data_IF_820679847949
#
_entry.id   IF_820679847949
#
_cell.length_a   1.000
_cell.length_b   1.000
_cell.length_c   1.000
_cell.angle_alpha   90.00
_cell.angle_beta   90.00
_cell.angle_gamma   90.00
#
_symmetry.space_group_name_H-M   'P 1'
#
loop_
_entity.id
_entity.type
_entity.pdbx_description
1 polymer ?
#
# COMPACT_ATOMS: atom_id res chain seq x y z
N UNK A 1 73.51 -3.84 45.04
CA UNK A 1 72.28 -3.32 45.05
C UNK A 1 71.19 -4.32 44.83
N UNK A 2 70.30 -4.25 46.31
CA UNK A 2 69.28 -5.32 46.61
C UNK A 2 67.72 -4.58 46.30
N UNK A 3 67.01 -5.23 45.71
CA UNK A 3 65.63 -5.89 46.58
C UNK A 3 64.39 -5.00 46.85
N UNK A 4 63.26 -5.30 46.59
CA UNK A 4 61.40 -5.27 47.28
C UNK A 4 60.96 -4.64 46.52
N UNK A 5 59.80 -4.57 45.67
CA UNK A 5 58.73 -4.10 45.53
C UNK A 5 57.85 -4.63 46.44
N UNK A 6 57.20 -4.09 47.44
CA UNK A 6 56.14 -4.57 48.58
C UNK A 6 54.73 -3.96 48.05
N UNK A 7 53.77 -4.34 48.30
CA UNK A 7 52.21 -4.25 49.13
C UNK A 7 51.13 -2.99 48.44
N UNK A 8 50.24 -3.23 48.01
CA UNK A 8 48.90 -2.61 47.91
C UNK A 8 48.35 -1.95 49.55
N UNK A 9 47.53 -0.96 49.57
CA UNK A 9 46.12 -1.13 49.60
C UNK A 9 45.60 0.06 49.42
N UNK A 10 43.77 -0.32 48.79
CA UNK A 10 42.86 0.83 49.16
C UNK A 10 42.63 2.15 48.41
N UNK A 11 41.07 2.71 48.63
CA UNK A 11 40.35 2.17 48.44
C UNK A 11 39.05 3.81 47.96
N UNK A 12 38.11 3.10 47.68
CA UNK A 12 36.84 3.53 46.93
C UNK A 12 36.85 5.01 46.00
N UNK A 13 35.29 5.08 45.81
CA UNK A 13 35.11 6.32 44.98
C UNK A 13 34.92 7.36 44.63
N UNK A 14 35.40 8.44 43.82
CA UNK A 14 34.96 9.89 43.27
C UNK A 14 34.15 9.86 42.63
N UNK A 15 32.81 10.13 42.46
CA UNK A 15 31.21 10.85 41.78
C UNK A 15 32.01 11.53 41.82
N UNK A 16 32.06 12.37 40.10
CA UNK A 16 31.67 13.45 39.34
C UNK A 16 30.93 13.70 39.04
N UNK A 17 29.75 15.12 39.58
CA UNK A 17 29.09 15.50 38.89
C UNK A 17 28.94 16.48 38.14
N UNK A 18 28.65 16.48 36.65
CA UNK A 18 28.83 16.89 35.44
C UNK A 18 26.83 17.65 35.10
N UNK A 19 27.24 19.04 35.28
CA UNK A 19 26.44 19.81 35.20
C UNK A 19 25.73 19.84 33.96
N UNK A 20 24.37 19.91 33.45
CA UNK A 20 23.51 20.26 32.26
C UNK A 20 23.83 21.70 32.06
N UNK A 21 24.20 21.90 31.39
CA UNK A 21 24.08 23.36 30.81
C UNK A 21 23.11 23.42 29.40
N UNK A 22 22.36 23.81 29.24
CA UNK A 22 21.79 24.04 28.08
C UNK A 22 22.20 24.59 27.13
N UNK A 23 22.60 24.22 25.97
CA UNK A 23 22.75 24.41 24.80
C UNK A 23 21.00 24.87 23.54
N UNK A 24 20.61 25.83 23.05
CA UNK A 24 20.02 25.67 21.89
C UNK A 24 19.89 24.84 21.07
N UNK A 25 19.76 23.89 20.22
CA UNK A 25 20.10 23.78 18.78
C UNK A 25 18.87 24.83 17.72
N UNK A 26 20.36 25.41 16.80
CA UNK A 26 19.57 26.62 15.35
C UNK A 26 19.11 25.42 14.44
N UNK A 27 18.16 26.21 13.94
CA UNK A 27 17.60 26.10 12.89
C UNK A 27 18.74 25.45 11.34
N UNK A 28 18.07 24.26 10.89
CA UNK A 28 19.23 23.64 10.29
C UNK A 28 18.16 22.51 10.27
N UNK A 29 17.60 21.61 10.03
CA UNK A 29 16.89 20.28 10.17
C UNK A 29 17.05 19.75 8.30
N UNK A 30 18.20 19.11 8.04
CA UNK A 30 18.72 18.41 7.53
C UNK A 30 17.26 16.90 7.16
N UNK A 31 16.64 17.19 6.07
CA UNK A 31 15.14 16.15 6.21
C UNK A 31 15.55 15.17 4.95
N UNK A 32 16.27 14.29 6.08
CA UNK A 32 16.37 12.86 5.42
C UNK A 32 15.31 12.35 5.22
N UNK A 33 14.83 11.84 4.36
CA UNK A 33 13.55 10.89 3.85
C UNK A 33 14.27 9.43 4.61
N UNK A 34 14.11 9.61 5.81
CA UNK A 34 14.23 7.95 6.56
C UNK A 34 13.54 6.87 5.88
N UNK A 35 14.52 5.63 5.56
CA UNK A 35 13.72 4.58 5.66
C UNK A 35 13.19 4.18 6.72
N UNK A 36 11.81 4.19 7.20
CA UNK A 36 11.56 4.05 7.88
C UNK A 36 10.43 2.14 7.67
N UNK A 37 10.77 1.93 7.13
CA UNK A 37 9.59 0.61 6.52
C UNK A 37 9.93 -0.40 7.61
N UNK A 38 11.20 -0.55 8.06
CA UNK A 38 11.28 -1.58 9.19
C UNK A 38 10.59 -1.53 10.78
N UNK A 39 9.15 -1.58 10.93
CA UNK A 39 8.50 -2.25 12.04
C UNK A 39 7.19 -2.65 11.45
N UNK A 40 6.99 -3.99 10.88
CA UNK A 40 6.25 -4.77 11.09
C UNK A 40 6.46 -6.49 11.79
N UNK A 41 7.80 -6.64 12.95
CA UNK A 41 7.35 -8.10 13.49
C UNK A 41 8.76 -7.48 14.52
N UNK A 42 7.94 -7.95 15.24
CA UNK A 42 8.88 -8.00 16.87
C UNK A 42 8.24 -7.24 17.85
N UNK A 43 7.45 -7.44 19.26
CA UNK A 43 6.90 -6.72 19.94
C UNK A 43 7.56 -6.24 20.93
N UNK A 44 7.04 -4.87 21.20
CA UNK A 44 7.21 -3.91 22.10
C UNK A 44 6.76 -2.87 22.71
N UNK A 45 6.21 -3.15 24.06
CA UNK A 45 5.02 -2.03 24.08
C UNK A 45 5.64 -0.36 24.41
N UNK A 46 5.73 0.48 23.44
CA UNK A 46 6.21 1.67 23.83
C UNK A 46 4.54 2.73 23.13
N UNK A 47 4.11 3.28 24.31
CA UNK A 47 2.81 3.98 24.49
C UNK A 47 2.48 5.00 23.44
N UNK A 48 3.44 5.42 22.74
CA UNK A 48 3.65 6.37 21.94
C UNK A 48 3.33 5.58 20.04
N UNK A 49 4.37 4.03 19.82
CA UNK A 49 4.55 3.89 19.23
C UNK A 49 3.24 2.96 18.42
N UNK A 50 2.71 3.11 19.56
CA UNK A 50 1.35 2.14 19.02
C UNK A 50 0.12 3.31 18.25
N UNK A 51 0.51 4.64 18.31
CA UNK A 51 -0.50 5.27 17.85
C UNK A 51 -0.84 5.21 16.21
N UNK A 52 0.65 4.90 15.50
CA UNK A 52 0.62 5.28 14.39
C UNK A 52 0.52 4.33 13.73
N UNK A 53 0.33 2.67 13.85
CA UNK A 53 0.03 1.85 13.93
C UNK A 53 -1.24 1.67 14.14
N UNK A 54 -2.07 1.75 14.82
CA UNK A 54 -3.40 1.94 15.25
C UNK A 54 -4.31 2.99 14.22
N UNK A 55 -3.86 4.32 13.93
CA UNK A 55 -4.41 5.05 12.82
C UNK A 55 -4.29 4.15 11.50
N UNK A 56 -3.23 3.23 11.08
CA UNK A 56 -3.45 2.78 10.26
C UNK A 56 -3.96 1.33 10.08
N UNK A 57 -4.28 0.78 11.05
CA UNK A 57 -5.35 0.05 11.73
C UNK A 57 -6.58 0.29 11.20
N UNK A 58 -7.09 1.45 11.47
CA UNK A 58 -8.19 2.57 11.42
C UNK A 58 -8.79 2.10 9.73
N UNK A 59 -7.92 2.92 9.38
CA UNK A 59 -8.24 3.14 8.02
C UNK A 59 -8.16 1.95 6.84
N UNK A 60 -7.21 0.73 7.36
CA UNK A 60 -7.54 -0.67 6.86
C UNK A 60 -8.94 -0.90 7.22
N UNK A 61 -9.78 -0.33 7.96
CA UNK A 61 -11.26 -0.85 7.90
C UNK A 61 -12.33 -0.14 7.92
N UNK A 62 -12.15 1.52 6.82
CA UNK A 62 -12.57 1.84 6.90
C UNK A 62 -12.50 1.88 5.28
N UNK A 63 -14.00 2.30 4.05
CA UNK A 63 -14.10 2.43 2.74
C UNK A 63 -12.73 2.99 2.56
N UNK A 64 -11.98 2.84 1.31
CA UNK A 64 -11.01 3.44 0.82
C UNK A 64 -11.17 4.37 0.32
N UNK A 65 -12.65 4.52 -0.48
CA UNK A 65 -13.04 6.08 -0.64
C UNK A 65 -12.48 7.09 -0.03
N UNK A 66 -13.17 6.64 1.25
CA UNK A 66 -13.45 7.63 2.32
C UNK A 66 -11.94 7.90 3.40
N UNK A 67 -10.92 7.34 2.25
CA UNK A 67 -9.50 6.72 3.01
C UNK A 67 -8.97 8.54 3.61
N UNK A 68 -8.79 9.81 2.20
CA UNK A 68 -8.58 10.84 2.33
C UNK A 68 -9.18 11.92 3.99
N UNK A 69 -10.51 11.56 3.50
CA UNK A 69 -11.43 12.52 4.97
C UNK A 69 -10.91 11.75 6.16
N UNK A 70 -10.81 10.14 6.44
CA UNK A 70 -10.49 9.57 7.37
C UNK A 70 -9.34 10.24 7.94
N UNK A 71 -8.23 9.92 7.47
CA UNK A 71 -6.35 10.29 7.23
C UNK A 71 -6.96 11.80 7.90
N UNK A 72 -7.41 12.76 7.21
CA UNK A 72 -7.35 14.26 7.83
C UNK A 72 -7.86 14.05 9.01
N UNK A 73 -8.94 13.27 9.34
CA UNK A 73 -9.65 13.44 10.61
C UNK A 73 -9.13 12.75 11.96
N UNK A 74 -8.49 11.48 11.58
CA UNK A 74 -7.33 10.54 12.32
C UNK A 74 -5.80 11.61 12.59
N UNK A 75 -5.19 12.66 11.51
CA UNK A 75 -4.27 13.35 11.82
C UNK A 75 -4.91 14.56 12.66
N UNK A 76 -5.86 14.88 13.09
CA UNK A 76 -6.54 16.01 14.18
C UNK A 76 -6.42 15.26 15.74
N UNK A 77 -6.32 13.61 15.38
CA UNK A 77 -6.18 12.94 16.91
C UNK A 77 -4.65 13.13 17.10
N UNK A 78 -3.70 12.94 16.66
CA UNK A 78 -2.61 12.73 16.29
C UNK A 78 -1.52 13.42 16.88
N UNK A 79 -0.89 13.55 17.91
CA UNK A 79 -0.26 14.97 17.99
C UNK A 79 0.80 15.56 16.47
N UNK A 80 0.85 16.80 16.42
CA UNK A 80 2.00 17.66 14.90
C UNK A 80 2.84 16.84 15.20
N UNK A 81 4.11 16.71 16.00
CA UNK A 81 5.15 15.69 15.43
C UNK A 81 4.96 14.41 14.98
N UNK A 82 4.09 13.97 15.04
CA UNK A 82 3.76 12.64 14.17
C UNK A 82 2.48 12.55 12.93
N UNK A 83 2.31 13.69 12.33
CA UNK A 83 1.45 13.80 11.51
C UNK A 83 2.24 13.43 10.10
N UNK A 84 3.30 13.96 9.85
CA UNK A 84 4.59 13.95 8.79
C UNK A 84 4.21 11.96 8.21
N UNK A 85 4.89 11.57 9.34
CA UNK A 85 4.92 10.08 9.66
C UNK A 85 3.77 9.64 9.10
N UNK A 86 2.40 9.80 9.61
CA UNK A 86 1.18 9.00 9.56
C UNK A 86 0.83 9.72 7.95
N UNK A 87 0.89 10.53 7.39
CA UNK A 87 1.13 11.04 6.07
C UNK A 87 1.72 10.08 5.12
N UNK A 88 3.36 9.96 5.62
CA UNK A 88 3.77 9.31 4.82
C UNK A 88 3.98 7.59 4.93
N UNK A 89 2.81 7.17 5.81
CA UNK A 89 2.20 5.86 5.89
C UNK A 89 1.30 5.37 5.49
N UNK A 90 0.38 6.54 5.69
CA UNK A 90 -0.93 6.62 4.96
C UNK A 90 -1.12 6.45 3.40
N UNK A 91 -1.60 5.00 2.66
CA UNK A 91 -1.81 4.87 1.36
C UNK A 91 -3.49 5.52 0.90
N UNK A 92 -3.69 7.09 0.12
CA UNK A 92 -4.55 6.73 -0.17
C UNK A 92 -5.29 7.36 -1.90
N UNK A 93 -6.27 6.86 -2.02
CA UNK A 93 -6.33 7.29 -3.51
C UNK A 93 -5.65 8.61 -4.14
N UNK A 94 -5.10 8.17 -5.06
CA UNK A 94 -3.97 8.71 -6.11
C UNK A 94 -4.94 9.76 -6.72
N UNK A 95 -4.48 11.23 -6.85
CA UNK A 95 -4.94 12.33 -7.96
C UNK A 95 -3.80 12.25 -8.89
N UNK A 96 -4.88 12.76 -9.98
CA UNK A 96 -3.94 13.38 -10.84
C UNK A 96 -4.09 15.20 -11.42
N UNK A 97 -2.46 15.01 -11.68
CA UNK A 97 -2.20 16.64 -11.66
C UNK A 97 -1.57 16.91 -13.08
N UNK A 98 -1.86 18.13 -13.65
CA UNK A 98 -1.25 18.68 -15.27
C UNK A 98 -0.05 19.14 -14.99
N UNK A 99 1.25 19.31 -15.87
CA UNK A 99 2.47 19.80 -15.84
C UNK A 99 1.74 21.18 -16.98
N UNK A 100 2.15 21.94 -16.18
CA UNK A 100 1.57 23.33 -17.62
C UNK A 100 2.58 23.31 -18.37
N UNK A 101 3.71 23.43 -18.49
CA UNK A 101 5.06 23.34 -19.18
C UNK A 101 4.77 22.38 -20.46
N UNK A 102 4.79 21.21 -20.35
CA UNK A 102 4.72 20.11 -21.24
C UNK A 102 3.31 19.67 -21.85
N UNK A 103 2.35 19.92 -21.14
CA UNK A 103 1.06 19.51 -20.95
C UNK A 103 0.69 18.38 -21.02
N UNK A 104 1.27 18.08 -20.30
CA UNK A 104 1.31 16.49 -19.25
C UNK A 104 0.43 15.88 -18.27
N UNK A 105 -0.23 14.88 -18.02
CA UNK A 105 -1.00 14.82 -16.68
C UNK A 105 0.27 13.51 -15.82
N UNK A 106 0.33 14.24 -14.61
CA UNK A 106 1.08 13.14 -13.42
C UNK A 106 0.46 13.03 -12.62
N UNK A 107 0.87 12.14 -11.56
CA UNK A 107 -0.06 11.19 -10.51
C UNK A 107 0.82 11.96 -9.27
N UNK A 108 0.30 12.84 -8.65
CA UNK A 108 0.02 13.60 -7.44
C UNK A 108 0.19 11.83 -6.07
N UNK A 109 1.33 12.54 -5.44
CA UNK A 109 1.29 11.41 -4.27
C UNK A 109 2.62 12.28 -2.61
N UNK A 110 2.11 11.71 -2.45
CA UNK A 110 3.12 12.34 -0.93
C UNK A 110 4.66 11.73 -1.12
N UNK A 111 5.35 11.38 -2.07
CA UNK A 111 6.61 11.35 -2.27
C UNK A 111 6.82 11.91 -3.49
N UNK A 112 6.14 13.26 -4.36
CA UNK A 112 6.39 14.28 -4.80
C UNK A 112 6.02 15.43 -4.60
N UNK A 113 5.52 15.35 -3.76
CA UNK A 113 5.15 16.67 -2.13
C UNK A 113 6.44 17.19 -1.59
N UNK A 114 6.41 18.74 -1.77
CA UNK A 114 6.70 19.43 -0.54
C UNK A 114 6.13 20.52 -0.09
N UNK A 115 5.66 20.55 1.04
CA UNK A 115 4.54 21.51 1.36
C UNK A 115 3.35 21.13 0.97
N UNK A 116 2.69 22.20 0.38
CA UNK A 116 1.36 22.33 -0.94
C UNK A 116 1.90 22.08 -2.39
N UNK A 117 2.95 22.32 -2.50
CA UNK A 117 3.22 21.72 -4.15
C UNK A 117 3.94 20.59 -4.14
N UNK A 118 3.48 19.94 -5.92
CA UNK A 118 4.31 18.55 -5.81
C UNK A 118 5.46 19.24 -7.31
N UNK A 119 6.04 18.21 -7.46
CA UNK A 119 7.46 18.06 -8.67
C UNK A 119 6.56 17.12 -9.83
N UNK A 120 7.03 17.54 -10.59
CA UNK A 120 6.61 17.31 -11.93
C UNK A 120 7.84 15.95 -12.49
N UNK A 121 7.38 15.00 -12.29
CA UNK A 121 8.62 14.14 -13.51
C UNK A 121 8.34 14.46 -14.52
N UNK A 122 8.47 15.48 -15.28
CA UNK A 122 9.04 15.99 -17.11
C UNK A 122 9.59 16.61 -16.76
N UNK A 123 9.39 17.77 -15.75
CA UNK A 123 10.02 19.15 -15.64
C UNK A 123 11.27 19.32 -14.30
N UNK A 124 10.39 18.44 -13.59
CA UNK A 124 11.32 18.70 -12.64
C UNK A 124 10.70 19.65 -11.54
N UNK A 125 9.87 20.69 -12.06
CA UNK A 125 9.74 22.03 -11.45
C UNK A 125 8.23 21.45 -10.37
N UNK A 126 8.23 22.23 -9.24
CA UNK A 126 6.86 22.39 -8.27
C UNK A 126 6.21 23.59 -8.95
N UNK A 127 4.60 22.47 -8.72
CA UNK A 127 3.74 23.87 -9.01
C UNK A 127 3.04 23.73 -7.51
N UNK A 128 2.75 24.67 -6.87
CA UNK A 128 3.24 25.84 -7.16
C UNK A 128 4.68 26.01 -6.92
N UNK A 129 5.24 26.98 -7.40
CA UNK A 129 6.93 26.99 -7.63
C UNK A 129 7.41 27.08 -6.04
N UNK A 130 8.61 26.17 -5.87
CA UNK A 130 9.48 26.50 -4.53
C UNK A 130 10.23 26.53 -4.76
N UNK A 131 11.48 27.32 -3.91
CA UNK A 131 12.81 27.81 -4.08
C UNK A 131 13.35 26.48 -3.42
N UNK A 132 13.24 25.77 -2.54
CA UNK A 132 14.35 25.01 -1.53
C UNK A 132 13.51 23.60 -1.81
N UNK A 133 12.84 22.89 -2.81
CA UNK A 133 12.16 21.77 -3.12
C UNK A 133 12.85 20.77 -2.81
N UNK A 134 12.59 19.40 -2.60
CA UNK A 134 13.94 18.63 -2.40
C UNK A 134 13.92 17.69 -4.23
N UNK A 135 14.92 17.57 -4.46
CA UNK A 135 15.40 17.04 -5.59
C UNK A 135 16.41 16.28 -5.47
N UNK A 136 16.35 15.21 -6.73
CA UNK A 136 16.78 14.07 -6.81
C UNK A 136 18.82 14.36 -7.59
N UNK A 137 19.30 13.92 -7.20
CA UNK A 137 21.04 14.31 -7.56
C UNK A 137 20.66 13.59 -9.67
N UNK A 138 21.48 14.83 -10.15
CA UNK A 138 21.32 14.71 -11.78
C UNK A 138 21.65 13.19 -12.15
N UNK A 139 22.41 12.43 -11.58
CA UNK A 139 22.61 11.22 -11.84
C UNK A 139 21.42 10.53 -11.82
N UNK A 140 20.31 10.23 -10.62
CA UNK A 140 19.68 9.35 -10.26
C UNK A 140 18.48 10.16 -11.75
N UNK A 141 18.14 11.57 -11.82
CA UNK A 141 17.35 12.27 -12.44
C UNK A 141 17.48 11.34 -14.03
N UNK A 142 18.60 11.32 -14.65
CA UNK A 142 18.61 10.33 -15.61
C UNK A 142 17.94 9.10 -15.34
N UNK A 143 17.92 8.46 -14.92
CA UNK A 143 17.38 7.10 -14.29
C UNK A 143 15.77 7.69 -13.84
N UNK A 144 15.39 8.03 -13.21
CA UNK A 144 14.02 8.82 -13.63
C UNK A 144 13.15 9.19 -14.95
N UNK A 145 14.31 9.41 -15.89
CA UNK A 145 13.58 9.85 -16.86
C UNK A 145 13.46 8.80 -17.94
N UNK A 146 14.30 8.01 -17.57
CA UNK A 146 14.07 6.51 -18.17
C UNK A 146 13.00 5.97 -18.47
N UNK A 147 12.94 5.55 -16.38
CA UNK A 147 12.20 4.94 -15.74
C UNK A 147 10.83 5.57 -16.66
N UNK A 148 10.42 6.55 -16.12
CA UNK A 148 9.06 7.26 -16.43
C UNK A 148 8.68 6.68 -18.29
N UNK A 149 9.76 7.17 -19.23
CA UNK A 149 9.35 6.94 -20.80
C UNK A 149 8.97 5.41 -20.74
N UNK A 150 9.68 4.30 -19.91
CA UNK A 150 9.66 3.24 -19.57
C UNK A 150 7.96 2.66 -19.06
N UNK A 151 8.04 3.08 -18.10
CA UNK A 151 6.50 2.82 -17.28
C UNK A 151 5.10 3.79 -18.08
N UNK A 152 6.08 4.64 -18.96
CA UNK A 152 4.72 5.20 -19.89
C UNK A 152 4.49 4.21 -20.77
N UNK A 153 5.20 3.56 -21.24
CA UNK A 153 4.77 2.17 -22.37
C UNK A 153 3.91 1.27 -21.60
N UNK A 154 4.93 0.72 -20.26
CA UNK A 154 3.93 -0.12 -19.27
C UNK A 154 2.38 -0.12 -19.18
N UNK A 155 2.14 1.27 -18.92
CA UNK A 155 0.63 1.44 -18.53
C UNK A 155 -0.31 1.44 -19.73
N UNK A 156 0.30 2.27 -21.02
CA UNK A 156 -0.45 1.48 -22.55
C UNK A 156 -0.65 -0.25 -22.51
N UNK A 157 0.18 -0.53 -21.99
CA UNK A 157 -0.20 -2.07 -22.61
C UNK A 157 -0.92 -2.53 -22.36
N UNK A 158 -0.95 -2.09 -20.35
CA UNK A 158 -1.46 -3.37 -19.29
C UNK A 158 -2.91 -2.36 -18.73
N UNK A 159 -3.10 -1.41 -18.83
CA UNK A 159 -4.16 -0.67 -18.61
C UNK A 159 -4.97 0.30 -19.81
N UNK A 160 -4.28 1.12 -21.23
CA UNK A 160 -4.75 1.65 -21.97
C UNK A 160 -4.17 2.98 -21.83
N UNK A 161 -4.78 3.38 -22.78
CA UNK A 161 -4.81 4.99 -23.17
C UNK A 161 -4.85 6.04 -22.03
N UNK A 162 -5.92 6.56 -21.20
CA UNK A 162 -6.79 6.86 -20.38
C UNK A 162 -6.04 7.14 -19.15
N UNK A 163 -4.83 5.78 -18.83
CA UNK A 163 -4.22 5.86 -17.74
C UNK A 163 -2.99 6.55 -17.80
N UNK A 164 -2.59 7.11 -16.48
CA UNK A 164 -1.50 8.04 -16.46
C UNK A 164 -0.58 7.51 -15.47
N UNK A 165 0.25 7.39 -15.25
CA UNK A 165 2.02 6.80 -14.93
C UNK A 165 2.74 8.00 -14.42
N UNK A 166 3.38 7.70 -13.16
CA UNK A 166 4.52 8.61 -12.33
C UNK A 166 5.42 7.91 -12.08
N UNK A 167 6.90 8.22 -12.06
CA UNK A 167 7.91 7.62 -11.45
C UNK A 167 8.82 8.71 -10.71
N UNK A 168 8.78 8.97 -9.11
CA UNK A 168 9.35 9.55 -8.80
C UNK A 168 10.72 8.79 -7.75
N UNK A 169 11.96 9.53 -8.17
CA UNK A 169 12.90 8.66 -7.45
C UNK A 169 13.72 9.79 -6.18
N UNK A 170 14.29 9.73 -5.51
CA UNK A 170 14.98 10.23 -4.20
C UNK A 170 16.40 9.14 -3.77
N UNK A 171 17.17 10.05 -4.00
CA UNK A 171 18.47 9.72 -3.36
C UNK A 171 18.32 9.06 -1.49
N UNK A 172 18.91 7.79 -1.30
CA UNK A 172 18.77 7.27 0.11
C UNK A 172 19.84 7.66 0.97
N UNK A 173 19.40 8.05 2.27
CA UNK A 173 20.43 8.71 3.14
C UNK A 173 21.99 8.53 3.44
N UNK A 174 22.69 7.91 2.10
CA UNK A 174 23.68 7.46 1.88
C UNK A 174 24.67 8.47 1.05
N UNK A 175 25.46 9.83 1.67
CA UNK A 175 26.17 10.47 1.11
C UNK A 175 27.50 9.94 0.12
N UNK A 176 27.41 9.81 -1.29
CA UNK A 176 28.28 8.78 -1.66
C UNK A 176 28.33 7.96 -2.84
N UNK A 177 29.12 7.95 -4.04
CA UNK A 177 28.79 7.02 -5.26
C UNK A 177 28.96 5.29 -4.30
N UNK A 178 27.47 4.96 -4.67
CA UNK A 178 27.36 3.57 -3.83
C UNK A 178 26.26 3.69 -3.18
N UNK A 179 25.89 5.08 -2.65
CA UNK A 179 24.46 4.79 -1.55
C UNK A 179 23.21 4.16 -2.36
N UNK A 180 22.31 3.51 -1.96
CA UNK A 180 21.18 2.91 -2.95
C UNK A 180 20.05 3.97 -2.80
N UNK A 181 19.04 4.10 -3.59
CA UNK A 181 18.17 5.24 -3.76
C UNK A 181 16.85 4.14 -3.43
N UNK A 182 15.91 5.39 -3.03
CA UNK A 182 14.54 4.77 -3.42
C UNK A 182 13.64 5.78 -3.88
N UNK A 183 12.41 5.01 -4.73
CA UNK A 183 11.54 5.69 -5.51
C UNK A 183 9.72 5.15 -5.84
N UNK A 184 9.21 5.76 -5.91
CA UNK A 184 7.49 5.25 -5.97
C UNK A 184 7.15 5.31 -7.54
N UNK A 185 7.11 4.16 -7.80
CA UNK A 185 6.52 3.95 -9.67
C UNK A 185 4.69 4.14 -8.84
N UNK A 186 4.07 5.14 -9.57
CA UNK A 186 2.39 5.81 -9.59
C UNK A 186 1.45 5.29 -10.85
N UNK A 187 0.69 4.25 -11.04
CA UNK A 187 -0.31 4.15 -11.96
C UNK A 187 -2.13 4.21 -11.27
N UNK A 188 -2.22 5.41 -12.30
CA UNK A 188 -3.67 5.90 -12.11
C UNK A 188 -4.53 5.50 -13.46
N UNK A 189 -5.63 4.87 -12.79
CA UNK A 189 -6.42 4.22 -14.46
C UNK A 189 -7.70 4.49 -13.75
N UNK A 190 -8.41 5.45 -14.26
CA UNK A 190 -9.82 5.76 -14.34
C UNK A 190 -10.50 5.43 -15.43
N UNK A 191 -11.83 4.22 -14.80
CA UNK A 191 -12.55 3.65 -16.22
C UNK A 191 -13.48 4.93 -16.79
N UNK A 192 -14.23 5.87 -16.00
CA UNK A 192 -15.14 6.23 -16.16
C UNK A 192 -15.11 8.16 -15.87
N UNK A 193 -15.40 8.40 -17.16
CA UNK A 193 -14.96 10.11 -16.98
C UNK A 193 -15.88 10.75 -16.68
N UNK A 194 -17.15 10.09 -16.49
CA UNK A 194 -18.17 11.23 -15.67
C UNK A 194 -18.65 11.44 -14.15
N UNK A 195 -18.08 10.89 -13.15
CA UNK A 195 -18.37 10.36 -11.96
C UNK A 195 -17.83 10.21 -10.56
N UNK A 196 -16.71 9.35 -12.09
CA UNK A 196 -15.33 8.41 -10.53
C UNK A 196 -15.98 7.31 -9.23
N UNK A 197 -16.91 6.21 -10.04
CA UNK A 197 -16.90 5.23 -9.30
C UNK A 197 -16.24 4.32 -9.47
N UNK A 198 -15.20 4.29 -10.34
CA UNK A 198 -14.38 3.14 -10.74
C UNK A 198 -13.09 3.83 -10.76
N UNK A 199 -12.04 3.00 -10.51
CA UNK A 199 -10.92 3.13 -10.52
C UNK A 199 -10.02 2.10 -9.99
N UNK A 200 -8.53 2.32 -10.39
CA UNK A 200 -7.34 1.73 -10.07
C UNK A 200 -6.32 2.31 -10.10
N UNK A 201 -5.58 2.50 -8.76
CA UNK A 201 -4.87 2.72 -8.36
C UNK A 201 -3.35 2.08 -7.89
N UNK A 202 -2.11 1.65 -8.44
CA UNK A 202 -1.33 0.93 -8.11
C UNK A 202 -0.07 2.23 -7.74
N UNK A 203 0.54 1.69 -6.20
CA UNK A 203 1.74 2.62 -5.67
C UNK A 203 2.57 1.45 -5.60
N UNK A 204 3.96 1.63 -6.26
CA UNK A 204 5.35 0.98 -5.96
C UNK A 204 6.31 1.42 -5.43
N UNK A 205 6.14 1.03 -3.93
CA UNK A 205 7.89 2.02 -3.27
C UNK A 205 8.57 0.83 -3.75
N UNK A 206 9.79 1.37 -3.94
CA UNK A 206 11.43 0.69 -4.38
C UNK A 206 11.88 1.07 -3.36
N UNK A 207 12.78 0.46 -2.71
CA UNK A 207 14.17 0.93 -2.31
C UNK A 207 15.29 -0.22 -2.69
N UNK A 208 16.23 0.84 -3.32
CA UNK A 208 17.43 -0.08 -4.35
C UNK A 208 18.62 -0.04 -3.32
N UNK A 209 18.86 -0.79 -2.48
CA UNK A 209 20.05 -1.26 -1.45
C UNK A 209 21.43 -0.70 -2.22
N UNK A 210 22.51 -0.58 -1.72
CA UNK A 210 23.89 -0.32 -2.80
C UNK A 210 24.37 -1.47 -3.05
N UNK A 211 24.29 -1.56 -4.25
CA UNK A 211 25.44 -2.60 -5.07
C UNK A 211 26.42 -3.20 -4.32
N UNK A 212 26.24 -4.26 -3.84
CA UNK A 212 27.12 -4.91 -3.44
C UNK A 212 27.83 -6.33 -4.51
N UNK A 213 29.18 -6.27 -4.74
CA UNK A 213 29.45 -7.38 -5.63
C UNK A 213 28.95 -8.18 -6.83
N UNK A 214 28.49 -6.81 -7.71
CA UNK A 214 27.63 -6.89 -9.08
C UNK A 214 26.45 -7.19 -8.87
N UNK A 215 25.36 -7.25 -7.57
CA UNK A 215 24.09 -7.72 -7.69
C UNK A 215 23.84 -6.26 -6.70
N UNK A 216 22.32 -5.75 -6.68
CA UNK A 216 22.14 -4.72 -6.03
C UNK A 216 20.30 -5.41 -5.35
N UNK A 217 20.12 -5.16 -4.12
CA UNK A 217 19.31 -5.98 -3.00
C UNK A 217 18.18 -4.68 -3.43
N UNK A 218 17.01 -5.16 -3.57
CA UNK A 218 15.87 -4.49 -4.22
C UNK A 218 14.71 -5.10 -3.01
N UNK A 219 13.60 -3.95 -2.08
CA UNK A 219 12.50 -4.18 -1.49
C UNK A 219 11.47 -3.65 -2.10
N UNK A 220 10.74 -4.30 -2.96
CA UNK A 220 9.45 -3.48 -3.06
C UNK A 220 8.34 -3.62 -2.23
N UNK A 221 7.39 -2.98 -2.12
CA UNK A 221 6.16 -2.41 -1.28
C UNK A 221 5.28 -1.92 -2.32
N UNK A 222 4.60 -3.05 -2.56
CA UNK A 222 2.99 -2.35 -3.75
C UNK A 222 2.17 -2.36 -2.60
N UNK A 223 1.43 -1.47 -2.97
CA UNK A 223 0.12 -1.09 -2.81
C UNK A 223 -1.22 -1.12 -3.85
N UNK A 224 -2.12 -1.45 -4.32
CA UNK A 224 -3.09 -1.62 -5.09
C UNK A 224 -4.55 -1.25 -4.51
N UNK A 225 -5.29 -0.18 -5.18
CA UNK A 225 -6.71 0.33 -4.80
C UNK A 225 -6.66 -0.06 -5.92
N UNK A 226 -8.71 -0.54 -5.50
CA UNK A 226 -9.64 -0.80 -6.37
C UNK A 226 -10.71 -0.34 -6.03
N UNK A 227 -11.89 0.45 -6.63
CA UNK A 227 -12.93 0.78 -6.54
C UNK A 227 -13.50 0.33 -8.17
N UNK A 228 -14.69 -0.64 -7.88
CA UNK A 228 -15.52 -0.81 -9.20
C UNK A 228 -17.21 -1.07 -8.69
N UNK A 229 -17.61 -0.18 -9.54
CA UNK A 229 -19.19 0.18 -9.14
C UNK A 229 -19.64 -0.26 -10.68
N UNK A 230 -20.89 -0.48 -10.41
CA UNK A 230 -21.74 -1.33 -11.70
C UNK A 230 -22.26 0.01 -12.58
N UNK A 231 -22.49 -0.24 -13.86
CA UNK A 231 -22.72 0.87 -14.79
C UNK A 231 -24.52 0.78 -14.96
N UNK A 232 -25.32 -0.02 -13.93
CA UNK A 232 -26.74 0.05 -14.08
C UNK A 232 -27.81 0.61 -13.31
N UNK A 233 -28.23 1.85 -13.87
CA UNK A 233 -29.61 2.65 -13.72
C UNK A 233 -30.37 2.23 -13.28
N UNK A 234 -30.06 0.90 -12.45
CA UNK A 234 -31.00 0.26 -11.37
C UNK A 234 -30.52 0.07 -9.96
N UNK A 235 -29.44 0.55 -9.61
CA UNK A 235 -29.04 -0.25 -8.15
C UNK A 235 -27.41 1.06 -8.14
N UNK A 236 -28.25 2.43 -7.70
CA UNK A 236 -27.01 3.53 -6.92
C UNK A 236 -26.48 3.31 -5.79
N UNK A 237 -26.22 1.84 -5.12
CA UNK A 237 -25.68 1.64 -4.00
C UNK A 237 -24.76 0.59 -3.82
N UNK A 238 -24.35 -0.27 -4.63
CA UNK A 238 -23.60 -1.31 -4.57
C UNK A 238 -21.97 -1.19 -5.76
N UNK A 239 -21.37 -1.51 -4.02
CA UNK A 239 -19.90 -0.82 -5.06
C UNK A 239 -18.82 -2.24 -4.58
N UNK A 240 -17.83 -2.33 -4.85
CA UNK A 240 -16.88 -3.24 -4.04
C UNK A 240 -15.16 -2.25 -4.20
N UNK A 241 -15.14 -2.24 -3.12
CA UNK A 241 -14.01 -1.64 -3.22
C UNK A 241 -13.18 -2.09 -1.94
N UNK A 242 -11.78 -2.15 -2.23
CA UNK A 242 -10.30 -2.64 -1.70
C UNK A 242 -9.08 -2.00 -1.71
N UNK A 243 -8.40 -2.53 -0.80
CA UNK A 243 -7.16 -2.26 -1.10
C UNK A 243 -6.23 -3.65 -0.86
N UNK A 244 -5.08 -3.62 -1.83
CA UNK A 244 -4.07 -5.05 -1.32
C UNK A 244 -2.71 -4.39 -1.16
N UNK A 245 -2.12 -4.73 -0.09
CA UNK A 245 -0.68 -4.68 0.54
C UNK A 245 0.22 -5.75 0.20
N UNK A 246 1.11 -5.96 -0.34
CA UNK A 246 2.69 -7.46 -0.62
C UNK A 246 3.74 -6.47 -0.43
N UNK A 247 4.67 -6.78 0.31
CA UNK A 247 6.12 -6.64 0.31
C UNK A 247 6.51 -7.93 -0.09
N UNK A 248 7.65 -7.54 -1.14
CA UNK A 248 8.71 -8.38 -1.59
C UNK A 248 10.17 -7.73 -1.56
N UNK A 249 10.93 -8.57 -1.45
CA UNK A 249 12.47 -8.32 -1.44
C UNK A 249 13.28 -9.73 -2.12
N UNK A 250 14.11 -9.26 -3.64
CA UNK A 250 14.55 -9.94 -4.23
C UNK A 250 15.97 -9.10 -4.67
N UNK A 251 17.03 -10.17 -5.14
CA UNK A 251 18.26 -9.69 -5.45
C UNK A 251 18.52 -9.76 -6.94
N UNK A 252 18.91 -8.63 -7.66
CA UNK A 252 19.23 -8.81 -8.98
C UNK A 252 20.84 -8.31 -9.21
N UNK A 253 21.36 -8.69 -10.59
CA UNK A 253 22.76 -8.55 -10.76
C UNK A 253 22.51 -7.68 -11.78
N UNK A 254 23.04 -6.58 -11.43
CA UNK A 254 23.73 -5.37 -12.31
C UNK A 254 25.13 -4.99 -12.35
N UNK A 255 25.50 -5.07 -14.24
CA UNK A 255 26.40 -4.87 -14.55
C UNK A 255 26.41 -3.91 -14.86
N UNK A 256 25.25 -2.78 -15.51
CA UNK A 256 25.34 -1.53 -15.83
C UNK A 256 24.26 -0.38 -14.93
N UNK A 257 24.43 0.68 -14.34
CA UNK A 257 23.06 1.10 -13.68
C UNK A 257 21.99 1.62 -14.41
N UNK A 258 21.82 1.58 -15.40
CA UNK A 258 20.66 1.64 -16.20
C UNK A 258 20.12 0.09 -15.96
N UNK A 259 20.93 -0.74 -16.16
CA UNK A 259 20.27 -2.21 -15.33
C UNK A 259 19.00 -2.17 -14.12
N UNK A 260 19.23 -1.41 -13.81
CA UNK A 260 18.30 -0.68 -12.79
C UNK A 260 16.99 -0.40 -13.57
N UNK A 261 16.46 0.13 -14.70
CA UNK A 261 15.57 0.39 -14.99
C UNK A 261 15.00 -1.26 -15.32
N UNK A 262 15.30 -2.04 -16.00
CA UNK A 262 15.34 -3.46 -16.62
C UNK A 262 14.69 -4.23 -15.05
N UNK A 263 15.20 -3.90 -13.75
CA UNK A 263 15.26 -4.93 -12.57
C UNK A 263 13.71 -4.64 -11.94
N UNK A 264 13.77 -3.28 -11.94
CA UNK A 264 12.85 -2.37 -11.21
C UNK A 264 11.21 -2.73 -11.83
N UNK A 265 11.66 -2.66 -13.49
CA UNK A 265 10.63 -3.09 -14.62
C UNK A 265 9.36 -4.50 -14.06
N UNK A 266 10.63 -5.34 -14.73
CA UNK A 266 10.47 -6.76 -14.21
C UNK A 266 9.75 -6.98 -12.63
N UNK A 267 10.32 -6.37 -11.38
CA UNK A 267 9.76 -6.91 -10.10
C UNK A 267 8.54 -6.23 -10.19
N UNK A 268 8.78 -4.96 -10.94
CA UNK A 268 6.80 -4.16 -10.39
C UNK A 268 5.55 -5.00 -11.62
N UNK A 269 5.91 -5.35 -12.40
CA UNK A 269 5.72 -6.18 -13.54
C UNK A 269 5.11 -7.75 -12.54
N UNK A 270 6.32 -8.39 -12.31
CA UNK A 270 5.70 -9.72 -11.58
C UNK A 270 4.60 -9.90 -10.21
N UNK A 271 5.48 -8.46 -9.34
CA UNK A 271 4.46 -8.46 -8.40
C UNK A 271 2.73 -8.21 -8.79
N UNK A 272 2.82 -6.90 -9.42
CA UNK A 272 1.42 -6.58 -9.86
C UNK A 272 0.95 -7.78 -10.45
N UNK A 273 1.03 -8.45 -11.56
CA UNK A 273 0.35 -9.69 -11.99
C UNK A 273 -0.29 -10.68 -11.28
N UNK A 274 0.85 -10.86 -9.94
CA UNK A 274 0.67 -11.92 -8.58
C UNK A 274 -1.05 -11.29 -8.39
N UNK A 275 -0.33 -9.94 -7.81
CA UNK A 275 -1.62 -9.17 -7.02
C UNK A 275 -3.02 -8.96 -7.83
N UNK A 276 -2.76 -8.53 -9.28
CA UNK A 276 -4.20 -9.06 -9.84
C UNK A 276 -4.85 -10.28 -9.89
N UNK A 277 -3.76 -11.20 -10.16
CA UNK A 277 -4.50 -12.85 -9.78
C UNK A 277 -5.07 -12.61 -8.27
N UNK A 278 -4.95 -12.64 -7.70
CA UNK A 278 -5.17 -12.37 -5.87
C UNK A 278 -6.38 -11.51 -5.72
N UNK A 279 -6.39 -10.34 -6.57
CA UNK A 279 -7.96 -9.67 -6.41
C UNK A 279 -8.55 -10.38 -7.14
N UNK A 280 -8.81 -10.62 -7.93
CA UNK A 280 -9.85 -11.74 -8.93
C UNK A 280 -10.25 -12.82 -8.10
N UNK A 281 -9.18 -13.62 -7.70
CA UNK A 281 -9.60 -15.45 -7.09
C UNK A 281 -10.33 -15.07 -5.77
N UNK A 282 -9.40 -13.70 -4.61
CA UNK A 282 -9.69 -13.79 -3.52
C UNK A 282 -11.01 -12.74 -3.20
N UNK A 283 -11.07 -11.66 -3.44
CA UNK A 283 -11.44 -10.47 -3.06
C UNK A 283 -13.02 -10.29 -3.63
N UNK A 284 -12.87 -10.34 -5.16
CA UNK A 284 -14.26 -10.66 -5.74
C UNK A 284 -14.76 -11.88 -4.83
N UNK A 285 -14.54 -13.31 -5.73
CA UNK A 285 -15.04 -14.18 -5.06
C UNK A 285 -15.07 -14.89 -3.86
N UNK A 286 -14.77 -14.66 -2.71
CA UNK A 286 -14.90 -14.72 -1.17
C UNK A 286 -15.93 -13.79 -0.86
N UNK A 287 -16.15 -12.27 -1.10
CA UNK A 287 -17.20 -11.37 -1.15
C UNK A 287 -18.37 -11.97 -1.72
N UNK A 288 -18.16 -12.38 -2.89
CA UNK A 288 -19.54 -13.23 -3.40
C UNK A 288 -20.00 -14.33 -2.61
N UNK A 289 -18.92 -15.19 -2.26
CA UNK A 289 -19.75 -16.38 -1.56
C UNK A 289 -19.86 -16.09 -0.01
N UNK A 290 -19.40 -14.96 0.55
CA UNK A 290 -19.81 -14.07 2.06
C UNK A 290 -21.48 -13.46 2.13
N UNK A 291 -22.21 -13.00 0.96
CA UNK A 291 -23.18 -12.34 0.59
C UNK A 291 -24.07 -13.52 0.61
N UNK A 292 -23.50 -14.71 -0.46
CA UNK A 292 -24.32 -15.59 -1.19
C UNK A 292 -24.61 -17.03 0.66
N UNK A 293 -23.69 -16.44 1.75
CA UNK A 293 -24.04 -17.14 2.70
C UNK A 293 -24.56 -16.74 3.52
N UNK A 294 -24.69 -15.04 4.07
CA UNK A 294 -26.00 -14.13 4.55
C UNK A 294 -27.52 -14.32 4.36
N UNK A 295 -27.07 -14.69 2.75
CA UNK A 295 -28.67 -14.97 2.38
C UNK A 295 -28.89 -16.18 1.87
N UNK A 296 -29.58 -16.45 2.79
CA UNK A 296 -29.91 -18.43 3.27
C UNK A 296 -30.86 -17.80 1.79
N UNK A 297 -30.91 -18.65 0.71
CA UNK A 297 -32.18 -18.63 0.12
C UNK A 297 -33.26 -19.52 0.85
N UNK A 298 -34.69 -18.46 1.12
CA UNK A 298 -35.51 -19.58 1.57
C UNK A 298 -36.05 -20.09 0.58
N UNK A 299 -35.74 -20.60 -0.64
CA UNK A 299 -36.06 -22.25 -0.98
C UNK A 299 -35.87 -23.34 -0.32
N UNK A 300 -35.74 -23.21 0.78
CA UNK A 300 -36.46 -24.77 1.92
C UNK A 300 -37.85 -25.00 1.99
N UNK A 301 -38.70 -24.40 0.85
CA UNK A 301 -39.75 -25.20 0.00
C UNK A 301 -39.29 -27.12 -0.16
N UNK A 302 -39.84 -27.47 0.08
CA UNK A 302 -39.61 -29.40 0.09
C UNK A 302 -39.57 -29.12 -1.31
N UNK A 303 -38.05 -29.39 -1.75
CA UNK A 303 -37.61 -30.04 -2.92
C UNK A 303 -38.96 -30.75 -3.29
N UNK A 304 -38.97 -30.56 -4.57
CA UNK A 304 -40.27 -31.17 -5.31
C UNK A 304 -39.85 -33.16 -5.57
N UNK A 305 -38.72 -33.55 -4.37
CA UNK A 305 -38.79 -34.85 -4.66
C UNK A 305 -39.08 -34.86 -2.86
N UNK A 306 -38.90 -33.74 -1.90
CA UNK A 306 -40.02 -33.98 -0.72
C UNK A 306 -41.28 -34.23 -0.76
N UNK A 307 -41.54 -32.87 -1.90
CA UNK A 307 -43.11 -32.61 -2.01
C UNK A 307 -43.96 -34.66 -2.29
N UNK A 308 -43.17 -34.80 -3.57
CA UNK A 308 -43.45 -36.31 -3.53
C UNK A 308 -43.76 -37.65 -2.90
N UNK A 309 -42.84 -37.12 -1.83
CA UNK A 309 -42.59 -38.53 -0.70
C UNK A 309 -43.42 -38.03 0.22
N UNK A 310 -43.83 -37.01 0.62
CA UNK A 310 -45.06 -36.92 1.36
C UNK A 310 -46.02 -37.33 0.31
N UNK A 311 -46.26 -36.85 -0.78
CA UNK A 311 -47.61 -37.36 -1.42
C UNK A 311 -48.13 -39.01 -1.34
N UNK A 312 -47.08 -39.67 -1.37
CA UNK A 312 -46.33 -40.98 -1.45
C UNK A 312 -46.95 -41.38 -0.51
N UNK A 313 -46.29 -41.29 0.64
CA UNK A 313 -46.60 -41.54 2.36
C UNK A 313 -48.07 -41.43 2.53
N UNK A 314 -48.87 -40.24 2.33
CA UNK A 314 -50.08 -40.08 2.48
C UNK A 314 -50.79 -41.19 1.68
N UNK A 315 -51.02 -41.40 0.30
CA UNK A 315 -51.41 -42.39 -0.24
C UNK A 315 -51.45 -43.54 0.38
N UNK A 316 -49.75 -43.81 0.45
CA UNK A 316 -50.11 -45.11 1.02
C UNK A 316 -51.04 -45.74 2.43
N UNK A 317 -50.91 -44.50 3.27
CA UNK A 317 -51.58 -44.28 4.76
C UNK A 317 -53.02 -44.77 4.54
N UNK A 318 -53.36 -43.70 3.52
CA UNK A 318 -54.72 -43.94 3.26
C UNK A 318 -55.09 -45.19 2.50
N UNK A 319 -53.95 -46.26 1.93
CA UNK A 319 -54.46 -47.40 1.81
C UNK A 319 -54.61 -48.39 2.38
N UNK A 320 -53.46 -47.81 3.58
CA UNK A 320 -53.40 -49.16 4.19
C UNK A 320 -54.59 -49.11 5.18
N UNK A 321 -55.52 -47.67 5.58
CA UNK A 321 -56.60 -47.78 6.47
C UNK A 321 -57.61 -48.12 5.78
N UNK A 322 -57.53 -47.68 4.33
CA UNK A 322 -58.85 -48.48 3.67
C UNK A 322 -58.88 -50.04 3.25
N UNK A 323 -58.01 -51.01 3.55
CA UNK A 323 -57.49 -52.29 3.87
C UNK A 323 -57.66 -52.73 5.02
N UNK A 324 -57.86 -52.02 5.75
CA UNK A 324 -57.95 -52.43 7.46
C UNK A 324 -59.34 -52.42 7.42
N UNK A 325 -60.12 -50.94 6.93
CA UNK A 325 -61.33 -50.80 7.30
C UNK A 325 -62.15 -52.23 6.25
N UNK A 326 -62.01 -52.60 5.07
CA UNK A 326 -62.09 -53.14 4.49
C UNK A 326 -62.18 -55.34 5.49
N UNK A 327 -60.94 -55.37 6.00
CA UNK A 327 -61.09 -56.37 6.58
C UNK A 327 -61.50 -56.05 8.07
N UNK A 328 -61.93 -55.21 8.57
CA UNK A 328 -62.80 -55.01 9.90
C UNK A 328 -64.37 -55.24 9.35
N UNK A 329 -64.94 -54.95 8.33
CA UNK A 329 -66.30 -55.06 7.73
C UNK A 329 -66.67 -56.62 6.87
N UNK A 330 -65.89 -57.44 7.51
CA UNK A 330 -66.33 -58.88 6.92
C UNK A 330 -65.71 -60.07 8.14
#
# INVERSE_FOLDING_TARGET
GGRVGKIKPGMGPTEDNDQFTEGQPGSGGVRTVRSLWVASSLGGVNTMSGQIPSCIRVLQKTDPRDAEKNLSHLASFVPEGLRDELYQRADVPLKIGADKDEDRKYVLSEHNRDGDSYRSPWTSKYDPPIENGLQPSDRLRSIELDLNVAFDKYREMYFGKSSVSSVYLWDGSGVGEGSGFAGCVCIVNQIDDEGGQSYWNSKHFVDAGSPSGGSCKYTLTSTIMLCISPDDDHKSSTYISGSLVRQNQREFRLTEEKGHIVNIGKFVEDVESEMRSEIDNVYIQRTKNVVQMVRTERSSGPTQGQQHTKVLNEAVLAMAMSRKAKVANK
#
